data_IF_601827422951
#
_entry.id   IF_601827422951
#
_cell.length_a   1.000
_cell.length_b   1.000
_cell.length_c   1.000
_cell.angle_alpha   90.00
_cell.angle_beta   90.00
_cell.angle_gamma   90.00
#
_symmetry.space_group_name_H-M   'P 1'
#
loop_
_entity.id
_entity.type
_entity.pdbx_description
1 polymer ?
#
# COMPACT_ATOMS: atom_id res chain seq x y z
N UNK A 1 6.57 -4.71 -21.18
CA UNK A 1 7.79 -4.01 -22.51
C UNK A 1 7.68 -2.66 -21.97
N UNK A 2 8.67 -1.51 -22.38
CA UNK A 2 9.47 -0.52 -21.74
C UNK A 2 8.12 0.26 -22.67
N UNK A 3 7.80 0.88 -23.34
CA UNK A 3 6.25 1.50 -23.46
C UNK A 3 5.32 1.23 -22.23
N UNK A 4 5.03 -0.26 -22.01
CA UNK A 4 3.88 -0.13 -20.64
C UNK A 4 4.48 0.23 -19.67
N UNK A 5 6.17 0.10 -18.92
CA UNK A 5 6.58 0.48 -17.89
C UNK A 5 6.75 2.44 -18.33
N UNK A 6 6.57 2.70 -18.80
CA UNK A 6 6.69 4.40 -19.21
C UNK A 6 4.97 4.64 -19.36
N UNK A 7 4.01 4.16 -19.37
CA UNK A 7 2.81 4.25 -19.30
C UNK A 7 2.23 4.85 -18.16
N UNK A 8 2.75 3.49 -16.78
CA UNK A 8 2.47 2.98 -15.49
C UNK A 8 3.49 3.80 -14.45
N UNK A 9 4.31 4.58 -15.20
CA UNK A 9 5.59 5.49 -14.48
C UNK A 9 6.83 4.71 -13.83
N UNK A 10 6.71 3.50 -14.34
CA UNK A 10 7.89 2.47 -13.43
C UNK A 10 9.38 2.50 -14.51
N UNK A 11 9.11 3.00 -15.51
CA UNK A 11 10.35 2.98 -16.40
C UNK A 11 11.62 3.63 -16.28
N UNK A 12 12.54 3.55 -15.29
CA UNK A 12 13.51 3.87 -14.85
C UNK A 12 13.45 4.83 -13.71
N UNK A 13 12.12 4.69 -13.07
CA UNK A 13 11.33 4.99 -11.95
C UNK A 13 11.04 4.52 -11.19
N UNK A 14 10.88 4.51 -9.69
CA UNK A 14 11.42 3.95 -8.70
C UNK A 14 11.92 2.84 -8.23
N UNK A 15 11.54 1.38 -7.47
CA UNK A 15 12.36 0.74 -7.36
C UNK A 15 11.79 -1.06 -7.78
N UNK A 16 10.75 -1.10 -8.24
CA UNK A 16 10.13 -2.31 -8.51
C UNK A 16 10.28 -2.72 -9.73
N UNK A 17 10.33 -2.04 -10.50
CA UNK A 17 10.59 -2.40 -12.18
C UNK A 17 11.86 -1.29 -12.93
N UNK A 18 12.39 -0.76 -11.86
CA UNK A 18 13.67 0.15 -12.39
C UNK A 18 14.65 -0.37 -13.10
N UNK A 19 14.91 -0.33 -14.46
CA UNK A 19 15.71 -1.40 -14.85
C UNK A 19 17.53 0.00 -15.11
N UNK A 20 17.26 1.09 -14.41
CA UNK A 20 18.32 1.84 -14.60
C UNK A 20 19.41 1.23 -13.23
N UNK A 21 20.38 1.03 -13.30
CA UNK A 21 21.32 -0.01 -12.24
C UNK A 21 21.63 1.47 -11.31
N UNK A 22 22.14 2.57 -12.09
CA UNK A 22 22.61 3.57 -11.19
C UNK A 22 21.61 3.98 -10.38
N UNK A 23 20.32 4.50 -11.14
CA UNK A 23 19.36 5.26 -10.48
C UNK A 23 18.57 4.50 -9.14
N UNK A 24 18.03 2.99 -9.42
CA UNK A 24 17.85 1.89 -8.61
C UNK A 24 18.80 2.14 -7.35
N UNK A 25 20.32 2.33 -7.59
CA UNK A 25 21.17 1.85 -6.53
C UNK A 25 21.10 3.26 -5.41
N UNK A 26 20.92 4.22 -6.08
CA UNK A 26 20.41 5.49 -5.49
C UNK A 26 19.24 5.46 -4.37
N UNK A 27 18.31 4.84 -5.03
CA UNK A 27 16.88 5.33 -4.59
C UNK A 27 16.83 3.78 -3.55
N UNK A 28 17.31 2.90 -3.33
CA UNK A 28 16.83 1.39 -2.86
C UNK A 28 17.68 1.65 -1.15
N UNK A 29 18.16 2.32 -0.72
CA UNK A 29 18.32 2.56 0.44
C UNK A 29 17.47 3.07 1.14
N UNK A 30 16.60 3.96 0.74
CA UNK A 30 15.45 5.43 1.19
C UNK A 30 14.25 3.61 1.52
N UNK A 31 13.97 2.99 0.71
CA UNK A 31 12.80 1.62 0.99
C UNK A 31 13.46 0.71 2.35
N UNK A 32 15.23 0.70 2.30
CA UNK A 32 15.43 -0.18 2.93
C UNK A 32 15.84 0.41 4.32
N UNK A 33 15.72 1.36 4.53
CA UNK A 33 15.46 2.54 5.56
C UNK A 33 14.21 2.86 6.35
N UNK A 34 13.30 2.45 5.47
CA UNK A 34 12.02 2.66 6.20
C UNK A 34 11.47 1.58 6.35
N UNK A 35 11.59 0.07 5.76
CA UNK A 35 11.18 -1.25 5.95
C UNK A 35 12.08 -1.77 6.73
N UNK A 36 12.96 -1.62 8.06
CA UNK A 36 13.74 -2.09 8.54
C UNK A 36 13.82 -1.14 9.84
N UNK A 37 14.77 -1.79 11.40
CA UNK A 37 15.00 -1.14 12.23
C UNK A 37 13.71 -0.63 12.77
N UNK A 38 13.75 0.76 13.65
CA UNK A 38 12.38 1.39 14.09
C UNK A 38 11.44 1.52 13.54
N UNK A 39 10.85 1.97 12.17
CA UNK A 39 10.06 1.77 11.03
C UNK A 39 9.28 0.01 11.54
N UNK A 40 10.13 -0.99 11.49
CA UNK A 40 9.44 -2.76 11.10
C UNK A 40 8.96 -2.71 13.07
N UNK A 41 9.57 -2.39 13.63
CA UNK A 41 9.04 -2.63 15.45
C UNK A 41 7.67 -1.87 15.60
N UNK A 42 7.45 -0.58 14.78
CA UNK A 42 6.37 0.41 15.11
C UNK A 42 4.96 -0.29 14.42
N UNK A 43 5.97 -0.67 13.11
CA UNK A 43 4.90 -1.39 12.50
C UNK A 43 3.62 -2.50 13.08
N UNK A 44 3.97 -3.18 14.05
CA UNK A 44 3.64 -4.14 14.71
C UNK A 44 2.18 -3.86 15.53
N UNK A 45 3.20 -2.50 16.15
CA UNK A 45 1.36 -1.86 17.10
C UNK A 45 0.53 -1.03 16.15
N UNK A 46 0.84 -0.67 15.07
CA UNK A 46 0.53 0.19 14.32
C UNK A 46 -0.69 -0.76 13.11
N UNK A 47 0.01 -1.80 12.77
CA UNK A 47 -1.22 -3.04 12.07
C UNK A 47 -2.27 -3.93 13.25
N UNK A 48 -1.58 -3.67 14.87
CA UNK A 48 -2.79 -4.35 15.60
C UNK A 48 -3.81 -3.34 15.35
N UNK A 49 -3.09 -1.83 16.04
CA UNK A 49 -4.31 -1.05 15.46
C UNK A 49 -5.39 -0.74 14.90
N UNK A 50 -4.84 -0.39 13.56
CA UNK A 50 -5.14 -0.37 12.20
C UNK A 50 -6.48 -1.80 12.18
N UNK A 51 -5.93 -2.88 12.45
CA UNK A 51 -7.06 -3.80 12.29
C UNK A 51 -7.90 -3.91 13.49
N UNK A 52 -7.92 -3.51 14.42
CA UNK A 52 -8.93 -3.10 15.48
C UNK A 52 -9.78 -2.25 14.67
N UNK A 53 -9.51 -1.21 14.95
CA UNK A 53 -10.13 0.03 14.30
C UNK A 53 -10.85 -0.13 12.80
N UNK A 54 -10.77 -0.96 11.89
CA UNK A 54 -11.73 -1.56 10.95
C UNK A 54 -11.94 -2.87 11.17
N UNK A 55 -12.21 -3.34 12.05
CA UNK A 55 -13.09 -4.75 13.03
C UNK A 55 -13.83 -4.31 13.74
N UNK A 56 -13.73 -3.20 14.11
CA UNK A 56 -15.21 -2.28 14.76
C UNK A 56 -15.70 -1.85 13.47
N UNK A 57 -15.07 -1.70 12.38
CA UNK A 57 -16.49 -1.17 11.19
C UNK A 57 -16.26 -2.08 10.42
N UNK A 58 -16.46 -3.45 10.90
CA UNK A 58 -16.68 -4.76 9.91
C UNK A 58 -17.91 -3.94 8.66
N UNK A 59 -18.94 -3.49 9.31
CA UNK A 59 -19.93 -3.30 8.73
C UNK A 59 -20.13 -2.85 7.38
N UNK A 60 -18.97 -2.10 7.31
CA UNK A 60 -18.47 -1.25 5.99
C UNK A 60 -18.05 -2.25 4.86
N UNK A 61 -17.88 -3.06 5.13
CA UNK A 61 -17.48 -4.69 4.27
C UNK A 61 -18.13 -5.14 4.65
N UNK A 62 -19.45 -5.30 5.27
CA UNK A 62 -19.83 -6.64 4.94
C UNK A 62 -21.43 -6.84 4.01
N UNK A 63 -21.88 -7.11 3.39
CA UNK A 63 -22.98 -7.46 2.28
C UNK A 63 -24.70 -7.58 2.94
N UNK A 64 -25.43 -6.85 3.10
CA UNK A 64 -26.74 -7.16 3.04
C UNK A 64 -27.22 -8.87 3.32
N UNK A 65 -26.40 -9.65 3.29
CA UNK A 65 -26.41 -11.24 3.59
C UNK A 65 -25.55 -11.35 4.27
N UNK A 66 -24.81 -10.50 5.05
CA UNK A 66 -23.87 -10.83 6.14
C UNK A 66 -22.45 -11.54 5.59
N UNK A 67 -22.25 -11.47 4.36
CA UNK A 67 -21.07 -11.79 3.92
C UNK A 67 -19.54 -10.22 3.99
N UNK A 68 -18.50 -11.15 4.87
CA UNK A 68 -17.72 -9.90 4.77
C UNK A 68 -16.49 -9.88 3.56
N UNK A 69 -16.46 -8.90 3.22
CA UNK A 69 -15.60 -8.55 1.88
C UNK A 69 -14.28 -8.96 2.57
N UNK A 70 -13.72 -10.24 2.73
CA UNK A 70 -12.18 -9.98 3.25
C UNK A 70 -11.45 -9.51 2.09
N UNK A 71 -11.41 -9.35 1.23
CA UNK A 71 -10.20 -8.39 0.32
C UNK A 71 -10.57 -7.42 0.51
N UNK A 72 -11.32 -6.44 0.06
CA UNK A 72 -11.53 -5.19 0.49
C UNK A 72 -11.33 -4.75 1.81
N UNK A 73 -11.58 -5.77 3.39
CA UNK A 73 -11.18 -5.34 4.13
C UNK A 73 -9.65 -5.32 4.36
N UNK A 74 -8.61 -6.53 4.21
CA UNK A 74 -7.09 -6.68 4.13
C UNK A 74 -6.65 -5.62 3.42
N UNK A 75 -7.22 -5.03 2.19
CA UNK A 75 -6.28 -3.82 1.56
C UNK A 75 -6.34 -2.43 2.02
N UNK A 76 -7.67 -2.23 2.75
CA UNK A 76 -8.00 -0.97 3.70
C UNK A 76 -7.26 -0.68 4.90
N UNK A 77 -7.10 -2.26 5.60
CA UNK A 77 -5.65 -2.13 6.64
C UNK A 77 -4.41 -1.79 5.94
N UNK A 78 -4.12 -2.68 4.88
CA UNK A 78 -2.69 -2.73 3.91
C UNK A 78 -2.28 -0.88 3.69
N UNK A 79 -3.51 -0.56 3.24
CA UNK A 79 -3.43 1.17 2.62
C UNK A 79 -3.03 1.92 4.10
N UNK A 80 -4.27 1.80 4.88
CA UNK A 80 -4.23 2.68 6.80
C UNK A 80 -2.72 2.35 7.48
N UNK A 81 -2.10 1.15 7.35
CA UNK A 81 -1.09 0.44 8.06
C UNK A 81 0.36 1.31 6.94
N UNK A 82 0.20 1.09 5.61
CA UNK A 82 1.14 1.99 4.78
C UNK A 82 1.04 3.53 4.91
N UNK A 83 0.15 3.84 5.20
CA UNK A 83 -0.16 5.38 5.61
C UNK A 83 0.42 5.78 6.80
N UNK A 84 -0.12 5.42 7.83
CA UNK A 84 0.40 5.91 8.77
C UNK A 84 1.85 5.61 9.33
N UNK A 85 2.29 4.80 8.45
CA UNK A 85 4.05 4.38 8.97
C UNK A 85 4.54 5.74 7.69
N UNK A 86 4.51 5.74 6.66
CA UNK A 86 5.45 5.72 5.22
C UNK A 86 4.84 7.50 5.05
N UNK A 87 3.37 8.00 5.06
CA UNK A 87 3.09 9.23 4.74
C UNK A 87 2.64 10.12 5.71
N UNK A 88 1.61 9.59 6.32
CA UNK A 88 0.94 10.28 7.55
C UNK A 88 -0.24 10.93 7.12
N UNK A 89 -0.91 11.15 6.23
CA UNK A 89 -1.61 11.96 5.72
C UNK A 89 -3.10 11.44 5.68
N UNK A 90 -4.01 12.88 6.26
CA UNK A 90 -5.59 12.04 5.45
C UNK A 90 -5.68 11.64 4.42
N UNK A 91 -6.48 10.41 4.16
CA UNK A 91 -7.07 9.95 2.71
C UNK A 91 -8.26 9.29 3.08
N UNK A 92 -8.75 9.60 1.76
CA UNK A 92 -9.86 8.14 1.70
C UNK A 92 -10.01 6.85 1.25
N UNK A 93 -9.62 6.10 2.05
CA UNK A 93 -8.98 4.62 2.17
C UNK A 93 -9.70 4.16 0.57
N UNK A 94 -11.19 4.17 0.45
CA UNK A 94 -11.87 3.47 -0.08
C UNK A 94 -11.74 4.02 -1.45
N UNK A 95 -11.76 5.37 -1.80
CA UNK A 95 -11.31 5.91 -3.24
C UNK A 95 -9.63 5.21 -3.87
N UNK A 96 -8.73 5.41 -2.84
CA UNK A 96 -7.39 5.00 -3.12
C UNK A 96 -7.27 3.17 -3.20
N UNK A 97 -7.95 2.20 -2.36
CA UNK A 97 -7.88 1.37 -2.78
C UNK A 97 -8.42 1.06 -4.49
N UNK A 98 -9.32 1.74 -4.79
CA UNK A 98 -10.30 1.14 -5.95
C UNK A 98 -8.94 1.80 -7.04
N UNK A 99 -8.11 3.12 -6.81
CA UNK A 99 -7.14 3.04 -7.61
C UNK A 99 -6.22 2.57 -7.43
N UNK A 100 -5.76 2.44 -6.71
CA UNK A 100 -4.46 0.60 -6.51
C UNK A 100 -4.73 0.00 -7.32
N UNK A 101 -5.77 -0.83 -7.08
CA UNK A 101 -6.56 -2.09 -7.63
C UNK A 101 -6.67 -1.59 -9.25
N UNK A 102 -7.02 -0.72 -9.43
CA UNK A 102 -6.64 -0.44 -11.36
C UNK A 102 -5.68 -0.08 -11.33
N UNK A 103 -4.88 0.77 -10.92
CA UNK A 103 -3.17 0.86 -11.16
C UNK A 103 -2.68 -0.66 -11.41
N UNK A 104 -2.95 -1.43 -10.05
CA UNK A 104 -1.97 -2.98 -10.61
C UNK A 104 -2.56 -3.81 -11.83
N UNK A 105 -3.88 -3.37 -12.00
CA UNK A 105 -4.86 -4.25 -13.18
C UNK A 105 -3.64 -3.65 -14.62
N UNK A 106 -3.53 -2.09 -14.72
CA UNK A 106 -3.17 -1.79 -15.53
C UNK A 106 -1.45 -1.97 -16.19
N UNK A 107 -0.72 -2.42 -14.84
CA UNK A 107 0.95 -2.65 -14.36
C UNK A 107 1.02 -4.19 -14.91
#
# INVERSE_FOLDING_TARGET
SKLGLQCIGMYENGIIFNNNPAHWKEIRPFFTKALSGPGLVRMIAICVESTIDHLDKLEEVTTEVGNINVLNLMRRIMLDTSNKLFLGIPLDESAIVLKIQNYFDAW
#
